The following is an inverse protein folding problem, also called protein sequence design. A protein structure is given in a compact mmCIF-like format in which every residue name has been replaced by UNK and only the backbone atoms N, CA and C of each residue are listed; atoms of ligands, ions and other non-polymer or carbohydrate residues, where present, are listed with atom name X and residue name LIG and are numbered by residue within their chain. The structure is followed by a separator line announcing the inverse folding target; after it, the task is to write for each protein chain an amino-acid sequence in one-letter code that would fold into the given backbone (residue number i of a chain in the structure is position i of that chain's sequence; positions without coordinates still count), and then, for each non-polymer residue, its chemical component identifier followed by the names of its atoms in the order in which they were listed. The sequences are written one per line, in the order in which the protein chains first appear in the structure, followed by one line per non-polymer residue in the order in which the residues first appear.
data_IF_905724062169
#
_entry.id   IF_905724062169
#
_cell.length_a   1.000
_cell.length_b   1.000
_cell.length_c   1.000
_cell.angle_alpha   90.00
_cell.angle_beta   90.00
_cell.angle_gamma   90.00
#
_symmetry.space_group_name_H-M   'P 1'
#
loop_
_entity.id
_entity.type
_entity.pdbx_description
1 polymer ?
#
# COMPACT_ATOMS: atom_id res chain seq x y z
N UNK A 1 -20.11 6.08 -10.25
CA UNK A 1 -18.99 5.60 -10.49
C UNK A 1 -18.49 5.51 -8.77
N UNK A 2 -18.52 6.29 -8.28
CA UNK A 2 -18.12 6.94 -7.08
C UNK A 2 -19.02 5.80 -5.77
N UNK A 3 -20.67 5.36 -6.08
CA UNK A 3 -21.10 4.16 -5.71
C UNK A 3 -20.98 2.83 -5.86
N UNK A 4 -20.53 2.76 -6.55
CA UNK A 4 -20.28 1.60 -7.25
C UNK A 4 -18.73 0.94 -6.37
N UNK A 5 -18.06 1.61 -6.04
CA UNK A 5 -16.57 1.52 -5.91
C UNK A 5 -16.74 1.19 -4.23
N UNK A 6 -17.89 2.02 -4.13
CA UNK A 6 -18.31 2.28 -2.17
C UNK A 6 -18.98 0.63 -1.88
N UNK A 7 -19.64 0.17 -2.91
CA UNK A 7 -20.42 -1.00 -2.66
C UNK A 7 -19.48 -1.91 -2.54
N UNK A 8 -18.03 -2.21 -3.80
CA UNK A 8 -17.25 -3.14 -3.93
C UNK A 8 -16.64 -2.60 -2.71
N UNK A 9 -15.89 -2.29 -1.81
CA UNK A 9 -15.71 -2.10 -0.76
C UNK A 9 -16.14 -2.89 -0.03
N UNK A 10 -17.71 -2.32 0.59
CA UNK A 10 -18.24 -2.91 1.40
C UNK A 10 -18.25 -4.43 1.52
N UNK A 11 -18.45 -5.11 -0.11
CA UNK A 11 -18.20 -6.32 -0.07
C UNK A 11 -17.62 -7.02 0.17
N UNK A 12 -16.04 -6.25 -0.40
CA UNK A 12 -14.76 -7.23 0.38
C UNK A 12 -14.79 -6.96 1.60
N UNK A 13 -15.06 -6.06 2.27
CA UNK A 13 -15.13 -5.92 3.77
C UNK A 13 -15.83 -7.11 4.71
N UNK A 14 -17.47 -7.03 4.26
CA UNK A 14 -17.96 -8.17 4.17
C UNK A 14 -17.42 -9.61 3.66
N UNK A 15 -17.05 -10.53 2.99
CA UNK A 15 -16.36 -11.89 2.46
C UNK A 15 -14.96 -11.39 3.33
N UNK A 16 -14.04 -10.50 3.93
CA UNK A 16 -13.03 -10.62 4.84
C UNK A 16 -13.92 -10.73 6.07
N UNK A 17 -15.02 -10.40 6.81
CA UNK A 17 -15.63 -10.86 8.38
C UNK A 17 -16.17 -12.40 7.47
N UNK A 18 -16.45 -12.65 7.02
CA UNK A 18 -17.04 -14.08 6.48
C UNK A 18 -16.17 -15.08 6.57
N UNK A 19 -14.85 -15.25 5.89
CA UNK A 19 -13.69 -15.70 5.90
C UNK A 19 -13.13 -15.93 7.23
N UNK A 20 -13.00 -14.50 8.22
CA UNK A 20 -12.58 -14.64 9.19
C UNK A 20 -13.59 -15.22 10.33
N UNK A 21 -14.44 -15.74 10.38
CA UNK A 21 -15.48 -16.03 10.75
C UNK A 21 -15.36 -17.93 10.89
N UNK A 22 -15.71 -17.80 9.56
CA UNK A 22 -15.39 -19.68 9.21
C UNK A 22 -14.07 -20.00 9.65
N UNK A 23 -12.82 -18.91 9.53
CA UNK A 23 -11.74 -19.25 10.33
C UNK A 23 -11.01 -19.35 11.81
N UNK A 24 -12.32 -19.27 12.59
CA UNK A 24 -11.91 -18.66 14.13
C UNK A 24 -11.15 -19.86 14.97
N UNK A 25 -11.81 -20.34 14.48
CA UNK A 25 -11.23 -21.62 15.18
C UNK A 25 -9.56 -22.52 15.07
N UNK A 26 -9.63 -21.64 13.70
CA UNK A 26 -7.95 -22.75 13.08
C UNK A 26 -6.70 -21.01 13.59
N UNK A 27 -7.18 -19.68 13.77
CA UNK A 27 -7.12 -18.53 13.61
C UNK A 27 -5.59 -18.92 15.15
N UNK A 28 -4.82 -19.05 15.04
CA UNK A 28 -3.45 -18.73 16.33
C UNK A 28 -3.38 -17.50 16.15
N UNK A 29 -2.89 -16.51 17.72
CA UNK A 29 -2.64 -15.46 17.92
C UNK A 29 -1.00 -15.30 17.09
N UNK A 30 -0.54 -15.90 17.18
CA UNK A 30 1.34 -16.25 16.73
C UNK A 30 1.15 -15.97 15.27
N UNK A 31 0.29 -16.53 14.26
CA UNK A 31 0.17 -16.74 13.09
C UNK A 31 -0.49 -15.19 12.84
N UNK A 32 -1.19 -14.29 13.51
CA UNK A 32 -1.62 -13.04 13.21
C UNK A 32 -0.38 -11.67 13.30
N UNK A 33 0.24 -12.19 14.22
CA UNK A 33 1.74 -11.39 14.38
C UNK A 33 2.75 -11.95 13.66
N UNK A 34 2.85 -12.86 12.58
CA UNK A 34 3.77 -13.21 11.61
C UNK A 34 3.51 -12.70 10.68
N UNK A 35 2.06 -12.28 9.99
CA UNK A 35 1.51 -11.56 9.29
C UNK A 35 1.80 -10.30 9.12
N UNK A 36 1.53 -9.91 10.47
CA UNK A 36 1.64 -8.29 10.65
C UNK A 36 3.33 -7.89 10.90
N UNK A 37 3.90 -8.88 10.91
CA UNK A 37 4.86 -8.60 10.81
C UNK A 37 6.00 -8.46 9.57
N UNK A 38 5.36 -9.60 8.20
CA UNK A 38 5.60 -9.84 7.01
C UNK A 38 5.30 -7.89 6.51
N UNK A 39 3.65 -7.56 6.88
CA UNK A 39 2.75 -6.65 6.32
C UNK A 39 3.74 -5.64 6.66
N UNK A 40 4.43 -5.36 8.12
CA UNK A 40 4.94 -4.11 8.56
C UNK A 40 6.72 -4.31 7.47
N UNK A 41 7.00 -5.18 7.15
CA UNK A 41 8.83 -4.86 6.33
C UNK A 41 8.13 -5.30 4.91
N UNK A 42 7.14 -5.62 4.49
CA UNK A 42 7.03 -5.22 3.10
C UNK A 42 6.41 -4.24 2.74
N UNK A 43 6.01 -3.43 3.60
CA UNK A 43 5.73 -2.22 3.91
C UNK A 43 6.86 -1.18 4.21
N UNK A 44 7.75 -1.07 4.47
CA UNK A 44 8.98 -0.51 4.86
C UNK A 44 9.88 -0.83 3.84
N UNK A 45 9.51 -2.19 2.80
CA UNK A 45 10.18 -1.86 1.47
C UNK A 45 10.41 -1.23 0.68
N UNK A 46 8.71 -1.48 0.78
CA UNK A 46 8.22 -0.34 -0.68
C UNK A 46 8.38 0.71 -0.12
N UNK A 47 8.53 1.79 0.82
CA UNK A 47 8.57 2.94 0.87
C UNK A 47 9.92 3.56 1.24
N UNK A 48 11.07 2.75 0.95
CA UNK A 48 11.96 2.67 0.74
C UNK A 48 12.57 2.60 -0.53
N UNK A 49 12.20 2.10 -1.04
CA UNK A 49 12.62 1.53 -3.03
C UNK A 49 11.45 2.79 -3.38
N UNK A 50 10.17 3.26 -3.38
CA UNK A 50 9.96 4.04 -4.01
C UNK A 50 10.06 5.29 -3.43
N UNK A 51 10.39 5.48 -2.49
CA UNK A 51 11.21 6.84 -1.90
C UNK A 51 12.15 7.06 -2.68
N UNK A 52 13.22 6.19 -2.65
CA UNK A 52 15.02 6.23 -3.46
C UNK A 52 14.56 6.53 -5.24
N UNK A 53 13.77 6.03 -5.92
CA UNK A 53 13.53 5.52 -7.20
C UNK A 53 12.80 7.68 -6.94
N UNK A 54 11.95 8.04 -6.48
CA UNK A 54 11.52 9.46 -6.56
C UNK A 54 12.28 9.92 -6.28
N UNK A 55 12.93 10.13 -5.53
CA UNK A 55 14.21 11.27 -5.38
C UNK A 55 15.12 11.28 -6.87
N UNK A 56 15.45 9.89 -6.85
CA UNK A 56 16.76 9.68 -8.35
C UNK A 56 15.74 10.43 -9.22
N UNK A 57 14.53 9.96 -9.77
CA UNK A 57 13.73 10.26 -10.95
C UNK A 57 13.57 11.77 -10.73
N UNK A 58 13.18 12.46 -10.20
CA UNK A 58 12.60 13.37 -9.82
C UNK A 58 12.47 14.42 -9.02
N UNK A 59 13.84 14.77 -8.84
CA UNK A 59 14.49 15.74 -7.88
C UNK A 59 14.42 17.17 -8.17
N UNK A 60 13.94 17.80 -9.08
CA UNK A 60 12.49 19.01 -9.28
C UNK A 60 11.88 19.05 -8.99
N UNK A 61 11.05 17.82 -8.79
CA UNK A 61 9.21 18.00 -7.97
C UNK A 61 9.80 17.75 -6.90
N UNK A 62 10.77 17.32 -5.77
CA UNK A 62 10.80 17.28 -4.66
C UNK A 62 11.21 18.67 -3.96
N UNK A 63 12.65 19.06 -4.93
CA UNK A 63 12.90 20.32 -4.66
C UNK A 63 11.81 21.67 -4.68
N UNK A 64 10.95 21.30 -5.63
CA UNK A 64 9.51 22.34 -5.65
C UNK A 64 9.24 22.29 -4.58
N UNK A 65 8.40 21.05 -4.00
CA UNK A 65 7.30 20.36 -2.76
C UNK A 65 8.25 21.56 -1.25
N UNK A 66 9.75 21.20 -1.03
CA UNK A 66 10.14 21.92 -0.21
C UNK A 66 10.37 23.25 -0.09
N UNK A 67 10.73 23.85 -1.38
CA UNK A 67 11.13 25.70 -1.35
C UNK A 67 9.57 26.16 -1.51
N UNK A 68 8.21 25.79 -1.98
CA UNK A 68 7.19 26.24 -1.92
C UNK A 68 7.13 27.53 -2.98
N UNK A 69 8.00 27.24 -3.85
CA UNK A 69 7.69 28.15 -4.90
C UNK A 69 6.60 27.40 -5.88
N UNK A 70 6.28 28.42 -6.49
CA UNK A 70 4.85 27.87 -7.76
C UNK A 70 5.47 27.03 -8.46
N UNK A 71 4.78 25.42 -8.28
CA UNK A 71 5.38 24.24 -9.69
C UNK A 71 4.67 24.50 -10.96
N UNK A 72 6.09 26.01 -11.54
CA UNK A 72 5.37 26.03 -12.74
C UNK A 72 6.38 25.47 -13.68
N UNK A 73 7.01 24.56 -13.43
CA UNK A 73 7.90 23.92 -13.65
C UNK A 73 7.84 22.15 -14.07
N UNK A 74 6.63 21.64 -13.64
CA UNK A 74 7.08 20.23 -13.87
C UNK A 74 6.37 20.10 -15.33
N UNK A 75 7.47 19.73 -16.39
CA UNK A 75 7.80 19.63 -17.57
C UNK A 75 6.63 18.54 -17.83
N UNK A 76 5.85 18.17 -19.14
CA UNK A 76 5.04 16.86 -19.29
C UNK A 76 3.82 16.82 -18.45
N UNK A 77 2.42 16.88 -18.33
CA UNK A 77 1.49 16.45 -18.18
C UNK A 77 1.65 14.61 -17.40
N UNK A 78 2.50 13.83 -18.41
CA UNK A 78 2.48 12.45 -18.25
C UNK A 78 3.35 12.47 -16.66
N UNK A 79 4.45 13.08 -16.54
CA UNK A 79 5.52 12.98 -15.51
C UNK A 79 5.11 13.46 -14.10
N UNK A 80 3.74 14.43 -14.06
CA UNK A 80 3.33 14.57 -12.94
C UNK A 80 2.10 13.51 -12.69
N UNK A 81 1.95 13.13 -13.59
CA UNK A 81 0.47 12.01 -12.90
C UNK A 81 1.50 10.53 -12.47
N UNK A 82 3.24 9.96 -12.86
CA UNK A 82 3.93 9.30 -12.58
C UNK A 82 4.37 9.56 -11.29
N UNK A 83 4.42 10.85 -10.97
CA UNK A 83 5.13 11.33 -9.62
C UNK A 83 3.55 11.08 -8.66
N UNK A 84 2.91 11.39 -8.96
CA UNK A 84 1.38 11.71 -8.03
C UNK A 84 1.10 10.11 -7.64
N UNK A 85 1.33 9.14 -8.76
CA UNK A 85 0.63 7.54 -8.78
C UNK A 85 1.87 6.90 -7.68
N UNK A 86 3.10 7.21 -7.46
CA UNK A 86 4.12 6.91 -7.01
C UNK A 86 4.27 7.05 -5.63
N UNK A 87 4.01 8.54 -5.63
CA UNK A 87 3.21 9.03 -4.11
C UNK A 87 2.23 8.29 -3.20
N UNK A 88 1.13 7.58 -4.20
CA UNK A 88 0.02 7.20 -3.66
C UNK A 88 0.56 5.79 -2.96
N UNK A 89 1.15 5.24 -3.92
CA UNK A 89 1.63 3.90 -3.54
C UNK A 89 2.19 3.78 -2.16
N UNK A 90 3.37 4.88 -1.92
CA UNK A 90 4.32 5.16 -0.89
C UNK A 90 3.30 5.89 0.20
N UNK A 91 1.96 6.55 0.45
CA UNK A 91 1.14 6.69 1.39
C UNK A 91 -0.08 5.47 1.64
N UNK A 92 -0.19 4.40 0.32
CA UNK A 92 -1.03 3.25 1.12
C UNK A 92 0.05 2.65 1.72
N UNK A 93 1.20 2.45 1.45
CA UNK A 93 2.08 1.46 2.50
C UNK A 93 2.30 2.04 4.07
N UNK A 94 2.65 3.41 3.73
CA UNK A 94 2.34 4.14 5.09
C UNK A 94 1.30 3.83 5.91
N UNK A 95 0.28 4.22 5.19
CA UNK A 95 -1.22 3.42 6.00
C UNK A 95 -1.46 2.55 6.41
N UNK A 96 -0.57 0.97 5.94
CA UNK A 96 -0.95 -0.19 6.09
C UNK A 96 0.44 -0.26 7.21
N UNK A 97 1.72 -0.03 7.93
CA UNK A 97 2.43 0.31 8.81
C UNK A 97 1.69 1.09 10.19
N UNK A 98 1.37 2.02 10.09
CA UNK A 98 0.78 2.77 11.15
C UNK A 98 -0.59 2.02 11.23
N UNK A 99 -1.51 1.03 10.18
CA UNK A 99 -2.35 -0.01 11.08
C UNK A 99 -1.75 -1.33 11.61
N UNK A 100 -0.78 -1.29 11.13
CA UNK A 100 -0.26 -2.47 11.58
C UNK A 100 0.27 -2.27 13.23
N UNK A 101 0.49 -1.00 13.36
CA UNK A 101 1.29 -0.53 14.83
C UNK A 101 0.44 -0.10 15.88
N UNK A 102 -0.98 0.52 15.05
CA UNK A 102 -2.11 0.45 15.72
C UNK A 102 -3.05 -1.08 16.10
N UNK A 103 -2.52 -1.92 15.35
CA UNK A 103 -3.33 -3.15 15.71
C UNK A 103 -2.00 -3.59 17.24
N UNK A 104 -1.17 -3.54 17.33
CA UNK A 104 0.06 -4.04 18.23
C UNK A 104 -0.05 -3.68 19.50
N UNK A 105 -1.06 -2.35 19.43
CA UNK A 105 -1.13 -1.36 20.83
C UNK A 105 -2.25 -1.59 20.87
N UNK A 106 -3.21 -1.47 19.91
CA UNK A 106 -4.81 -2.39 20.80
C UNK A 106 -4.69 -3.84 21.29
N UNK A 107 -4.44 -4.57 20.62
CA UNK A 107 -3.76 -6.16 20.69
C UNK A 107 -3.36 -5.61 22.59
N UNK A 108 -2.02 -5.31 23.08
CA UNK A 108 -1.33 -5.32 23.88
C UNK A 108 -2.29 -4.71 25.26
N UNK A 109 -3.20 -3.67 24.73
CA UNK A 109 -4.20 -3.30 25.77
C UNK A 109 -5.47 -3.85 26.00
N UNK A 110 -6.19 -5.04 24.93
CA UNK A 110 -6.98 -5.76 25.29
C UNK A 110 -6.56 -6.65 25.70
N UNK A 111 -5.60 -7.85 25.42
CA UNK A 111 -5.37 -9.20 25.76
C UNK A 111 -5.59 -9.31 27.64
N UNK A 112 -5.42 -8.31 28.25
CA UNK A 112 -5.23 -8.83 29.81
C UNK A 112 -6.15 -7.86 30.56
N UNK A 113 -7.29 -7.86 29.51
CA UNK A 113 -8.34 -7.24 30.37
C UNK A 113 -9.87 -8.26 29.75
N UNK A 114 -10.87 -8.20 31.49
CA UNK A 114 -11.69 -9.11 31.61
C UNK A 114 -12.53 -9.05 30.10
N UNK A 115 -12.50 -7.79 29.95
CA UNK A 115 -13.49 -7.89 28.40
C UNK A 115 -12.95 -9.31 27.21
N UNK A 116 -12.02 -9.22 27.71
CA UNK A 116 -11.36 -10.12 26.39
C UNK A 116 -11.22 -11.58 26.65
N UNK A 117 -11.60 -12.20 27.53
CA UNK A 117 -12.56 -13.13 28.22
C UNK A 117 -13.60 -13.76 27.88
N UNK A 118 -14.67 -12.69 28.00
CA UNK A 118 -15.93 -12.76 27.64
C UNK A 118 -16.19 -12.43 26.40
N UNK A 119 -15.33 -11.96 25.21
CA UNK A 119 -15.97 -11.76 23.93
C UNK A 119 -14.53 -12.20 23.10
N UNK A 120 -14.00 -13.41 23.43
CA UNK A 120 -12.58 -13.42 22.92
C UNK A 120 -12.81 -13.82 21.07
N UNK A 121 -14.29 -14.75 20.73
CA UNK A 121 -14.15 -14.73 19.28
C UNK A 121 -14.82 -14.08 18.31
N UNK A 122 -15.36 -12.68 18.87
CA UNK A 122 -15.67 -11.74 17.89
C UNK A 122 -14.35 -11.06 17.86
N UNK A 123 -13.54 -10.57 19.36
CA UNK A 123 -12.28 -9.67 19.15
C UNK A 123 -11.32 -10.80 18.39
N UNK A 124 -11.08 -11.87 18.40
CA UNK A 124 -10.24 -12.78 17.01
C UNK A 124 -10.70 -12.66 15.58
N UNK A 125 -12.08 -12.23 15.38
CA UNK A 125 -12.54 -12.54 14.19
C UNK A 125 -12.82 -11.13 13.72
N UNK A 126 -12.87 -9.95 14.49
CA UNK A 126 -12.69 -8.75 13.74
C UNK A 126 -11.34 -8.31 13.98
N UNK A 127 -10.21 -8.54 14.85
CA UNK A 127 -8.51 -8.22 14.45
C UNK A 127 -8.40 -9.16 13.40
N UNK A 128 -8.75 -10.29 13.14
CA UNK A 128 -8.36 -11.40 12.19
C UNK A 128 -9.13 -10.67 10.63
N UNK A 129 -9.85 -10.09 10.43
CA UNK A 129 -10.82 -9.53 9.62
C UNK A 129 -9.81 -8.31 9.04
N UNK A 130 -9.64 -7.69 9.98
CA UNK A 130 -8.75 -6.13 9.86
C UNK A 130 -7.06 -6.93 9.29
N UNK A 131 -6.55 -7.53 9.74
CA UNK A 131 -5.29 -8.36 9.36
C UNK A 131 -5.33 -8.40 7.93
N UNK A 132 -6.70 -9.19 7.42
CA UNK A 132 -6.69 -9.49 6.01
C UNK A 132 -7.08 -8.17 5.16
N UNK A 133 -7.83 -7.10 5.92
CA UNK A 133 -7.99 -6.01 5.31
C UNK A 133 -6.77 -5.42 5.12
N UNK A 134 -5.58 -5.07 5.59
CA UNK A 134 -4.16 -4.64 5.80
C UNK A 134 -3.56 -5.08 4.51
N UNK A 135 -3.23 -6.83 4.64
CA UNK A 135 -2.78 -7.15 3.38
C UNK A 135 -3.60 -6.93 2.04
N UNK A 136 -4.64 -6.82 1.86
CA UNK A 136 -5.49 -6.84 0.57
C UNK A 136 -4.63 -5.37 0.14
N UNK A 137 -4.57 -4.15 0.96
CA UNK A 137 -3.96 -3.06 0.72
C UNK A 137 -2.87 -3.19 0.73
N UNK A 138 -2.08 -3.60 0.96
CA UNK A 138 -0.49 -4.23 1.07
C UNK A 138 -0.12 -4.65 -0.57
N UNK A 139 -0.98 -5.94 -0.67
CA UNK A 139 -0.76 -6.58 -2.07
C UNK A 139 -1.06 -5.82 -3.19
N UNK A 140 -2.22 -4.65 -2.73
CA UNK A 140 -2.67 -3.73 -4.24
C UNK A 140 -1.52 -2.37 -4.33
N UNK A 141 -1.12 -2.17 -3.22
CA UNK A 141 0.41 -1.22 -3.08
C UNK A 141 1.51 -1.65 -4.25
N UNK A 142 1.81 -3.39 -3.85
CA UNK A 142 2.56 -4.16 -4.47
C UNK A 142 2.21 -4.53 -6.11
N UNK A 143 0.94 -4.53 -6.21
CA UNK A 143 0.67 -4.78 -7.86
C UNK A 143 0.99 -3.75 -8.29
N UNK A 144 0.58 -2.12 -8.15
CA UNK A 144 0.36 -0.87 -8.52
C UNK A 144 2.14 -1.21 -8.99
N UNK A 145 3.06 -0.90 -7.68
CA UNK A 145 4.39 -0.61 -8.13
C UNK A 145 4.86 -1.43 -9.09
N UNK A 146 4.58 -2.68 -9.18
CA UNK A 146 5.05 -3.81 -10.48
C UNK A 146 4.74 -3.55 -11.49
N UNK A 147 3.11 -2.68 -12.06
CA UNK A 147 3.03 -2.17 -13.66
C UNK A 147 3.42 -1.13 -13.28
N UNK A 148 3.64 -0.21 -12.78
CA UNK A 148 4.44 1.08 -12.85
C UNK A 148 6.05 0.84 -13.46
N UNK A 149 6.51 0.10 -12.67
CA UNK A 149 7.83 -0.38 -13.30
C UNK A 149 8.04 -1.05 -14.71
N UNK A 150 6.96 -1.80 -14.88
CA UNK A 150 6.49 -2.45 -16.25
C UNK A 150 6.48 -1.55 -16.85
N UNK A 151 5.75 -0.63 -16.99
CA UNK A 151 5.05 1.06 -17.94
C UNK A 151 6.50 1.47 -18.04
N UNK A 152 7.32 2.21 -17.05
CA UNK A 152 8.67 2.62 -17.27
C UNK A 152 9.52 2.09 -17.91
N UNK A 153 9.79 0.79 -17.92
CA UNK A 153 10.45 -0.33 -18.74
C UNK A 153 10.19 -0.39 -20.33
N UNK A 154 9.00 -0.66 -20.64
CA UNK A 154 8.49 -0.55 -22.09
C UNK A 154 8.79 1.17 -22.42
N UNK A 155 8.50 2.28 -21.71
CA UNK A 155 8.53 3.27 -22.15
C UNK A 155 9.74 3.77 -22.41
N UNK A 156 10.74 3.28 -21.79
CA UNK A 156 12.14 3.62 -21.53
C UNK A 156 13.39 2.75 -23.57
N UNK A 157 12.42 0.97 -23.64
CA UNK A 157 12.36 0.93 -24.72
C UNK A 157 12.32 1.46 -25.71
N UNK A 158 10.89 1.78 -25.81
CA UNK A 158 10.40 3.00 -27.01
C UNK A 158 11.31 4.14 -27.22
N UNK A 159 11.36 5.21 -26.14
CA UNK A 159 12.63 5.97 -26.84
C UNK A 159 13.77 5.65 -27.01
N UNK A 160 14.26 4.39 -27.05
CA UNK A 160 15.73 3.77 -27.23
C UNK A 160 15.34 3.91 -28.53
N UNK A 161 14.54 3.09 -29.01
CA UNK A 161 14.05 2.56 -30.27
C UNK A 161 14.27 3.74 -31.72
N UNK A 162 13.15 4.55 -31.17
CA UNK A 162 13.22 6.03 -31.48
C UNK A 162 14.29 7.10 -32.05
N UNK A 163 15.15 6.82 -30.75
CA UNK A 163 16.50 7.39 -30.80
C UNK A 163 17.46 6.68 -32.21
N UNK A 164 17.49 5.39 -32.31
CA UNK A 164 18.03 5.05 -33.23
C UNK A 164 18.00 4.90 -34.37
N UNK A 165 16.54 5.31 -34.52
CA UNK A 165 15.83 5.29 -35.84
C UNK A 165 15.89 6.19 -36.35
N UNK A 166 16.53 7.53 -35.38
CA UNK A 166 16.40 8.84 -36.07
C UNK A 166 18.24 8.93 -36.07
N UNK A 167 19.12 8.18 -35.85
CA UNK A 167 20.28 8.30 -36.19
C UNK A 167 20.42 7.49 -36.93
N UNK A 168 19.73 6.58 -37.89
CA UNK A 168 19.97 5.49 -38.59
C UNK A 168 19.50 6.44 -40.16
N UNK A 169 19.32 7.41 -40.17
CA UNK A 169 18.08 8.48 -41.47
C UNK A 169 19.12 9.94 -41.16
#
# INVERSE_FOLDING_TARGET
MLKIKVILHILVIISLVYVSFYMHDNIRYQGVVDILSGLQNASAMIFAIVGIWLAYLYPNAISGLVKSEKIDFIASTKDTKRIESLVFIILASALVLIGVIFFYVISAIVKNTDFYIFHHVTIKTIGFAYVLYLFLIQCYAVFMIIIRNIVFINDLHKKLNEQKLKKNL
#
